data_IF_671154787963
#
_entry.id   IF_671154787963
#
_cell.length_a   1.000
_cell.length_b   1.000
_cell.length_c   1.000
_cell.angle_alpha   90.00
_cell.angle_beta   90.00
_cell.angle_gamma   90.00
#
_symmetry.space_group_name_H-M   'P 1'
#
loop_
_entity.id
_entity.type
_entity.pdbx_description
1 polymer ?
#
# COMPACT_ATOMS: atom_id res chain seq x y z
N UNK A 1 11.84 16.00 12.44
CA UNK A 1 10.58 14.96 11.57
C UNK A 1 9.85 14.10 12.09
N UNK A 2 8.55 14.32 11.80
CA UNK A 2 6.92 13.49 12.96
C UNK A 2 7.67 12.04 13.02
N UNK A 3 8.37 11.69 11.90
CA UNK A 3 7.88 10.20 11.84
C UNK A 3 9.55 9.54 12.56
N UNK A 4 10.75 10.67 12.64
CA UNK A 4 12.44 10.00 12.74
C UNK A 4 11.60 8.76 14.24
N UNK A 5 12.40 7.88 13.77
CA UNK A 5 12.45 6.73 14.74
C UNK A 5 11.37 5.97 14.03
N UNK A 6 10.55 6.06 13.10
CA UNK A 6 9.73 5.08 12.63
C UNK A 6 10.08 4.45 11.77
N UNK A 7 9.12 3.26 11.53
CA UNK A 7 9.66 2.48 10.18
C UNK A 7 8.36 2.07 9.11
N UNK A 8 8.92 2.91 8.18
CA UNK A 8 7.86 2.63 6.61
C UNK A 8 7.89 1.53 6.06
N UNK A 9 6.76 1.30 5.40
CA UNK A 9 6.58 0.18 4.49
C UNK A 9 5.77 0.36 3.33
N UNK A 10 6.56 0.89 2.23
CA UNK A 10 6.03 1.35 0.76
C UNK A 10 6.14 0.36 0.17
N UNK A 11 5.02 0.67 -0.96
CA UNK A 11 4.72 -0.30 -2.09
C UNK A 11 4.46 0.57 -3.25
N UNK A 12 5.06 0.56 -4.30
CA UNK A 12 5.17 1.36 -5.74
C UNK A 12 4.54 0.31 -7.17
N UNK A 13 3.39 0.67 -7.52
CA UNK A 13 3.31 0.06 -8.40
C UNK A 13 2.26 0.47 -9.44
N UNK A 14 3.08 0.24 -10.98
CA UNK A 14 2.75 0.59 -11.73
C UNK A 14 2.20 -0.76 -12.64
N UNK A 15 0.44 -0.81 -12.55
CA UNK A 15 -0.60 -1.44 -13.11
C UNK A 15 -1.12 -0.87 -14.70
N UNK A 16 -0.73 -1.78 -15.55
CA UNK A 16 -1.17 -1.48 -16.88
C UNK A 16 -2.49 -1.05 -17.31
N UNK A 17 -3.42 -0.64 -18.02
CA UNK A 17 -5.18 -0.69 -18.16
C UNK A 17 -5.70 -2.04 -18.16
N UNK A 18 -5.61 -3.42 -17.84
CA UNK A 18 -6.06 -4.57 -17.68
C UNK A 18 -5.47 -4.95 -15.89
N UNK A 19 -4.88 -3.79 -15.38
CA UNK A 19 -4.88 -4.96 -14.42
C UNK A 19 -4.86 -4.00 -12.84
N UNK A 20 -6.12 -2.71 -14.14
CA UNK A 20 -6.09 -1.31 -12.47
C UNK A 20 -7.84 -1.89 -11.99
N UNK A 21 -8.50 -1.97 -12.80
CA UNK A 21 -9.65 -2.86 -11.98
C UNK A 21 -9.65 -3.67 -10.99
N UNK A 22 -8.38 -4.84 -10.98
CA UNK A 22 -7.94 -5.48 -9.61
C UNK A 22 -7.42 -5.02 -9.31
N UNK A 23 -6.34 -3.68 -9.30
CA UNK A 23 -5.67 -3.06 -8.07
C UNK A 23 -6.39 -2.39 -6.95
N UNK A 24 -7.62 -2.19 -7.83
CA UNK A 24 -8.65 -1.20 -6.89
C UNK A 24 -9.60 -2.07 -6.07
N UNK A 25 -9.86 -3.07 -6.97
CA UNK A 25 -10.49 -4.29 -5.35
C UNK A 25 -9.42 -4.77 -4.44
N UNK A 26 -8.32 -5.17 -4.89
CA UNK A 26 -7.43 -5.53 -3.76
C UNK A 26 -7.08 -4.15 -3.06
N UNK A 27 -6.88 -2.54 -2.78
CA UNK A 27 -6.86 -1.84 -1.78
C UNK A 27 -8.35 -2.16 -1.54
N UNK A 28 -9.38 -1.87 -2.09
CA UNK A 28 -10.58 -1.97 -1.03
C UNK A 28 -10.90 -3.07 -0.12
N UNK A 29 -10.20 -4.24 -0.75
CA UNK A 29 -10.47 -5.23 0.43
C UNK A 29 -9.59 -4.81 1.43
N UNK A 30 -8.62 -4.68 1.15
CA UNK A 30 -7.06 -4.02 2.27
C UNK A 30 -7.33 -3.14 3.21
N UNK A 31 -8.00 -2.11 3.17
CA UNK A 31 -8.29 -1.24 4.16
C UNK A 31 -9.27 -1.55 5.01
N UNK A 32 -10.43 -2.00 5.05
CA UNK A 32 -10.82 -3.06 5.70
C UNK A 32 -10.71 -3.54 6.78
N UNK A 33 -9.56 -4.75 5.95
CA UNK A 33 -9.04 -5.82 6.82
C UNK A 33 -7.61 -5.16 7.77
N UNK A 34 -6.93 -3.94 7.28
CA UNK A 34 -5.95 -3.22 8.13
C UNK A 34 -6.77 -2.62 9.16
N UNK A 35 -7.84 -2.25 9.36
CA UNK A 35 -8.33 -1.42 10.33
C UNK A 35 -8.71 -2.18 11.22
N UNK A 36 -9.08 -3.80 10.85
CA UNK A 36 -9.72 -4.23 11.63
C UNK A 36 -9.27 -5.40 12.49
N UNK A 37 -7.48 -5.41 11.94
CA UNK A 37 -6.63 -6.29 12.43
C UNK A 37 -5.21 -5.78 13.23
N UNK A 38 -4.96 -4.31 12.76
CA UNK A 38 -4.22 -3.77 12.77
C UNK A 38 -3.69 -3.17 14.61
N UNK A 39 -2.92 -2.94 15.24
CA UNK A 39 -2.65 -2.68 16.42
C UNK A 39 -2.93 -1.25 16.22
N UNK A 40 -3.29 -0.48 17.39
CA UNK A 40 -3.37 1.06 17.29
C UNK A 40 -2.37 2.04 18.17
N UNK A 41 -1.57 0.91 19.11
CA UNK A 41 -0.72 1.39 20.27
C UNK A 41 0.15 0.35 20.69
N UNK A 42 1.32 0.86 21.28
CA UNK A 42 2.33 -0.32 21.58
C UNK A 42 3.46 -0.19 20.69
N UNK A 43 4.24 -1.66 20.65
CA UNK A 43 5.76 -1.18 19.50
C UNK A 43 5.10 -2.01 18.29
N UNK A 44 3.77 -2.40 18.54
CA UNK A 44 3.64 -2.92 16.87
C UNK A 44 2.35 -1.88 16.01
N UNK A 45 2.41 -1.29 16.76
CA UNK A 45 1.10 -0.01 16.41
C UNK A 45 1.40 0.25 14.59
N UNK A 46 0.51 0.33 14.32
CA UNK A 46 0.52 1.28 12.81
C UNK A 46 -0.16 2.79 12.95
N UNK A 47 0.41 3.37 12.94
CA UNK A 47 0.58 5.01 12.89
C UNK A 47 -0.38 5.65 11.80
N UNK A 48 -0.12 5.20 10.56
CA UNK A 48 -0.71 5.75 9.21
C UNK A 48 -0.94 4.73 8.24
N UNK A 49 -2.12 4.94 7.47
CA UNK A 49 -1.84 4.15 6.20
C UNK A 49 -2.51 4.69 5.08
N UNK A 50 -1.98 4.94 4.07
CA UNK A 50 -2.26 5.60 2.89
C UNK A 50 -2.08 4.89 1.55
N UNK A 51 -3.56 4.72 0.13
CA UNK A 51 -3.08 4.58 -0.70
C UNK A 51 -3.82 5.66 -1.65
N UNK A 52 -2.91 5.65 -2.76
CA UNK A 52 -2.64 7.06 -3.68
C UNK A 52 -3.03 6.43 -5.02
N UNK A 53 -3.07 6.91 -5.63
CA UNK A 53 -3.31 6.51 -7.16
C UNK A 53 -3.44 7.54 -8.14
N UNK A 54 -2.69 7.57 -9.23
CA UNK A 54 -2.61 8.53 -10.38
C UNK A 54 -2.31 8.01 -11.15
N UNK A 55 -2.55 8.66 -13.28
CA UNK A 55 -1.74 8.19 -13.95
C UNK A 55 -0.83 8.47 -14.38
N UNK A 56 0.04 7.42 -14.87
CA UNK A 56 1.34 7.40 -14.84
C UNK A 56 1.89 8.30 -16.31
N UNK A 57 2.48 9.50 -16.11
CA UNK A 57 3.06 10.65 -17.38
C UNK A 57 3.93 9.64 -17.76
N UNK A 58 4.14 10.24 -19.54
CA UNK A 58 5.01 9.95 -20.02
C UNK A 58 6.55 10.34 -19.50
N UNK A 59 6.21 11.89 -18.96
CA UNK A 59 7.64 12.43 -18.70
C UNK A 59 7.31 12.91 -16.98
N UNK A 60 7.48 12.14 -15.60
CA UNK A 60 7.35 12.28 -14.60
C UNK A 60 7.78 13.72 -14.00
N UNK A 61 8.42 14.21 -14.98
CA UNK A 61 8.89 16.05 -14.48
C UNK A 61 7.97 16.83 -15.15
N UNK A 62 7.25 16.50 -16.18
CA UNK A 62 6.27 17.32 -16.31
C UNK A 62 4.73 16.84 -16.65
N UNK A 63 3.95 17.94 -15.71
CA UNK A 63 2.93 17.38 -15.19
C UNK A 63 1.89 17.49 -16.86
N UNK A 64 2.17 18.13 -17.73
CA UNK A 64 1.56 18.11 -19.14
C UNK A 64 1.71 17.26 -20.13
N UNK A 65 2.64 16.35 -19.54
CA UNK A 65 3.04 15.28 -20.74
C UNK A 65 2.03 14.14 -20.67
N UNK A 66 1.78 13.70 -21.60
CA UNK A 66 1.44 12.62 -21.79
C UNK A 66 0.64 11.38 -21.11
N UNK A 67 -0.50 10.74 -20.67
CA UNK A 67 -0.67 9.48 -19.72
C UNK A 67 -0.02 8.75 -20.76
N UNK A 68 0.37 7.68 -19.69
CA UNK A 68 1.15 6.32 -21.06
C UNK A 68 -0.45 5.28 -20.40
N UNK A 69 -1.28 5.87 -20.25
CA UNK A 69 -2.10 4.57 -20.27
C UNK A 69 -2.15 3.81 -18.62
N UNK A 70 -1.68 3.38 -17.64
CA UNK A 70 -0.86 2.72 -16.80
C UNK A 70 -1.09 3.92 -15.89
N UNK A 71 -1.79 3.35 -14.50
CA UNK A 71 -1.86 3.92 -13.26
C UNK A 71 -1.02 3.05 -12.13
N UNK A 72 0.02 4.21 -11.72
CA UNK A 72 0.66 4.52 -10.53
C UNK A 72 -0.25 3.78 -9.31
N UNK A 73 0.01 3.08 -8.36
CA UNK A 73 -0.47 3.04 -6.72
C UNK A 73 0.78 3.02 -6.20
N UNK A 74 0.27 4.10 -4.97
CA UNK A 74 1.20 3.88 -3.22
C UNK A 74 0.89 3.98 -2.48
N UNK A 75 1.51 2.42 -2.00
CA UNK A 75 0.55 2.13 -0.32
C UNK A 75 1.69 2.55 0.99
N UNK A 76 1.42 2.93 1.71
CA UNK A 76 2.39 3.83 2.25
C UNK A 76 1.63 3.49 3.88
N UNK A 77 2.73 3.30 4.66
CA UNK A 77 1.99 2.58 5.98
C UNK A 77 3.45 3.04 6.54
N UNK A 78 3.26 3.44 7.65
CA UNK A 78 4.42 3.85 8.92
C UNK A 78 3.74 3.44 10.54
N UNK A 79 4.87 2.63 10.55
CA UNK A 79 4.68 1.36 11.88
C UNK A 79 5.50 2.33 12.64
N UNK A 80 4.83 2.25 14.77
CA UNK A 80 5.89 2.31 15.79
C UNK A 80 7.03 1.86 15.56
N UNK A 81 7.29 0.49 15.44
CA UNK A 81 9.15 0.16 14.66
C UNK A 81 8.71 -1.07 13.90
N UNK A 82 9.83 -1.59 13.65
CA UNK A 82 10.26 -3.01 13.12
C UNK A 82 8.91 -4.29 13.20
N UNK A 83 8.50 -4.41 14.36
CA UNK A 83 8.03 -5.50 15.15
C UNK A 83 6.58 -5.49 14.15
N UNK A 84 5.86 -4.21 14.10
CA UNK A 84 5.32 -3.42 13.37
C UNK A 84 4.70 -4.30 11.84
N UNK A 85 6.00 -4.07 11.30
CA UNK A 85 6.13 -4.68 9.58
C UNK A 85 5.76 -5.91 9.54
N UNK A 86 6.77 -6.56 10.60
CA UNK A 86 6.58 -8.28 10.88
C UNK A 86 5.41 -8.96 10.97
N UNK A 87 4.76 -8.21 11.88
CA UNK A 87 3.28 -8.71 12.81
C UNK A 87 2.47 -8.36 11.53
N UNK A 88 2.17 -7.43 10.47
CA UNK A 88 1.69 -7.04 9.29
C UNK A 88 1.96 -8.10 8.36
N UNK A 89 2.88 -8.89 8.37
CA UNK A 89 3.02 -9.80 7.01
C UNK A 89 2.77 -11.15 7.52
N UNK A 90 3.13 -11.05 8.43
CA UNK A 90 2.17 -12.67 9.20
C UNK A 90 0.67 -12.75 9.20
N UNK A 91 0.11 -11.66 9.68
CA UNK A 91 -1.27 -11.51 9.98
C UNK A 91 -1.85 -11.88 8.34
N UNK A 92 -1.02 -11.04 7.24
CA UNK A 92 -1.57 -10.83 5.99
C UNK A 92 -1.30 -12.46 5.20
N UNK A 93 -0.05 -13.02 5.38
CA UNK A 93 0.12 -14.10 5.19
C UNK A 93 -0.86 -15.24 5.89
N UNK A 94 -0.91 -15.60 6.62
CA UNK A 94 -1.88 -16.26 7.39
C UNK A 94 -3.66 -16.18 7.49
N UNK A 95 -4.19 -15.00 7.26
CA UNK A 95 -5.57 -14.68 7.22
C UNK A 95 -5.73 -13.02 6.09
N UNK A 96 -5.16 -12.04 5.55
CA UNK A 96 -6.00 -12.11 4.21
C UNK A 96 -6.49 -12.30 3.37
N UNK A 97 -7.75 -12.74 2.68
CA UNK A 97 -7.94 -13.54 1.90
C UNK A 97 -7.51 -12.94 0.17
N UNK A 98 -7.78 -12.13 0.24
CA UNK A 98 -6.67 -11.21 -0.83
C UNK A 98 -5.20 -11.31 -1.12
N UNK A 99 -4.27 -11.67 -0.05
CA UNK A 99 -3.02 -11.82 0.15
C UNK A 99 -2.18 -12.48 -1.33
N UNK A 100 -2.76 -13.63 -1.61
CA UNK A 100 -2.17 -14.65 -3.10
C UNK A 100 -2.63 -13.49 -4.02
N UNK A 101 -3.98 -12.59 -4.39
CA UNK A 101 -4.59 -12.31 -5.39
C UNK A 101 -3.60 -10.77 -5.55
N UNK A 102 -3.20 -10.50 -4.07
CA UNK A 102 -1.88 -9.10 -4.46
C UNK A 102 -0.54 -9.63 -4.90
N UNK A 103 0.03 -10.89 -4.09
CA UNK A 103 1.16 -11.18 -4.45
C UNK A 103 1.41 -11.28 -6.13
N UNK A 104 0.04 -12.09 -7.09
CA UNK A 104 -0.06 -12.09 -8.10
C UNK A 104 0.12 -10.88 -8.98
N UNK A 105 -0.91 -10.10 -8.59
CA UNK A 105 -0.93 -8.76 -9.16
C UNK A 105 0.20 -7.81 -9.47
#
# INVERSE_FOLDING_TARGET
>A
MANHGKTQLTFIIVAPPDQIEEGDRIFKSHAPWMEATHHRDGNKALLTYDVSKAAELSNPLDPNSAPTGNTCYILSEIYESEAGVADHFEKAMSGWQDFSAFVKW
#
